data_IF_262166893816
#
_entry.id   IF_262166893816
#
_cell.length_a   1.000
_cell.length_b   1.000
_cell.length_c   1.000
_cell.angle_alpha   90.00
_cell.angle_beta   90.00
_cell.angle_gamma   90.00
#
_symmetry.space_group_name_H-M   'P 1'
#
loop_
_entity.id
_entity.type
_entity.pdbx_description
1 polymer ?
#
# COMPACT_ATOMS: atom_id res chain seq x y z
N UNK A 1 -37.03 -0.63 -12.09
CA UNK A 1 -37.06 0.59 -11.21
C UNK A 1 -35.32 0.65 -10.47
N UNK A 2 -35.31 1.88 -10.48
CA UNK A 2 -33.77 2.40 -10.30
C UNK A 2 -33.78 2.17 -9.04
N UNK A 3 -32.59 1.41 -8.55
CA UNK A 3 -31.77 1.22 -7.06
C UNK A 3 -31.64 2.15 -6.26
N UNK A 4 -31.74 2.71 -5.00
CA UNK A 4 -31.36 3.71 -4.63
C UNK A 4 -29.79 4.00 -4.24
N UNK A 5 -29.74 4.83 -4.60
CA UNK A 5 -27.97 5.56 -3.98
C UNK A 5 -27.53 4.51 -2.42
N UNK A 6 -28.23 4.61 -1.61
CA UNK A 6 -27.76 3.70 -0.49
C UNK A 6 -27.42 2.18 -0.87
N UNK A 7 -28.43 1.69 -1.56
CA UNK A 7 -28.62 0.48 -2.07
C UNK A 7 -26.96 0.15 -3.13
N UNK A 8 -26.93 1.15 -3.98
CA UNK A 8 -25.60 0.89 -4.80
C UNK A 8 -23.88 1.26 -4.06
N UNK A 9 -23.98 2.12 -3.04
CA UNK A 9 -23.06 2.37 -2.26
C UNK A 9 -22.99 1.11 -0.97
N UNK A 10 -23.66 0.33 -0.46
CA UNK A 10 -23.20 -1.36 0.03
C UNK A 10 -23.38 -1.70 -0.75
N UNK A 11 -23.98 -1.86 -1.99
CA UNK A 11 -23.22 -2.83 -3.55
C UNK A 11 -21.83 -2.95 -3.07
N UNK A 12 -21.96 -1.84 -3.53
CA UNK A 12 -19.91 -1.55 -3.91
C UNK A 12 -19.33 -1.43 -3.01
N UNK A 13 -19.26 -1.43 -1.43
CA UNK A 13 -18.86 -1.77 -0.15
C UNK A 13 -18.67 -3.39 -0.49
N UNK A 14 -19.75 -4.00 -0.58
CA UNK A 14 -19.63 -4.84 0.00
C UNK A 14 -18.69 -6.15 -1.39
N UNK A 15 -18.84 -5.45 -2.42
CA UNK A 15 -17.85 -5.89 -3.98
C UNK A 15 -16.57 -6.06 -3.51
N UNK A 16 -16.25 -4.30 -2.70
CA UNK A 16 -15.08 -3.99 -2.73
C UNK A 16 -14.27 -4.75 -0.85
N UNK A 17 -15.09 -5.14 -0.42
CA UNK A 17 -14.80 -6.30 0.75
C UNK A 17 -14.52 -7.70 0.14
N UNK A 18 -14.63 -8.13 -0.83
CA UNK A 18 -14.16 -9.61 -1.43
C UNK A 18 -15.73 -10.70 -1.05
N UNK A 19 -17.02 -10.39 -0.84
CA UNK A 19 -17.82 -10.81 0.10
C UNK A 19 -18.88 -11.21 -1.10
N UNK A 20 -18.64 -11.36 -2.88
CA UNK A 20 -19.33 -11.87 -3.32
C UNK A 20 -19.51 -13.55 -3.82
N UNK A 21 -20.73 -13.93 -3.58
CA UNK A 21 -20.00 -15.44 -3.79
C UNK A 21 -19.84 -15.93 -5.36
N UNK A 22 -19.16 -16.14 -5.67
CA UNK A 22 -18.59 -16.82 -7.16
C UNK A 22 -17.52 -16.25 -7.63
N UNK A 23 -16.53 -15.63 -6.87
CA UNK A 23 -15.36 -14.72 -7.14
C UNK A 23 -14.48 -15.58 -6.99
N UNK A 24 -13.58 -16.55 -7.91
CA UNK A 24 -12.31 -17.31 -7.25
C UNK A 24 -11.16 -16.49 -7.15
N UNK A 25 -10.70 -16.07 -6.04
CA UNK A 25 -9.28 -15.13 -6.08
C UNK A 25 -7.87 -15.52 -6.72
N UNK A 26 -8.13 -17.35 -7.24
CA UNK A 26 -6.80 -17.83 -7.36
C UNK A 26 -6.62 -17.56 -9.16
N UNK A 27 -7.90 -17.71 -9.78
CA UNK A 27 -7.66 -17.69 -11.44
C UNK A 27 -7.20 -15.83 -11.94
N UNK A 28 -7.50 -14.80 -10.88
CA UNK A 28 -7.16 -13.46 -10.77
C UNK A 28 -5.89 -13.39 -10.51
N UNK A 29 -5.34 -14.28 -9.39
CA UNK A 29 -3.44 -14.21 -9.22
C UNK A 29 -2.83 -15.06 -10.22
N UNK A 30 -3.19 -15.87 -10.84
CA UNK A 30 -2.43 -16.19 -11.73
C UNK A 30 -2.43 -15.57 -13.28
N UNK A 31 -3.58 -15.09 -13.57
CA UNK A 31 -3.89 -13.91 -14.81
C UNK A 31 -2.62 -12.82 -14.98
N UNK A 32 -2.25 -12.74 -13.67
CA UNK A 32 -1.45 -10.94 -12.59
C UNK A 32 -0.38 -11.83 -12.92
N UNK A 33 0.10 -13.10 -12.68
CA UNK A 33 1.34 -13.22 -12.63
C UNK A 33 2.19 -13.34 -13.94
N UNK A 34 1.05 -14.10 -14.55
CA UNK A 34 1.68 -14.02 -16.04
C UNK A 34 1.97 -13.19 -16.86
N UNK A 35 1.11 -12.05 -16.55
CA UNK A 35 1.01 -10.54 -17.47
C UNK A 35 2.67 -10.00 -16.31
N UNK A 36 2.87 -10.21 -15.07
CA UNK A 36 4.08 -9.93 -14.36
C UNK A 36 5.34 -10.45 -15.36
N UNK A 37 5.62 -11.62 -15.50
CA UNK A 37 6.39 -12.19 -16.57
C UNK A 37 6.80 -11.70 -18.11
N UNK A 38 5.64 -11.33 -18.62
CA UNK A 38 5.40 -10.71 -19.62
C UNK A 38 5.85 -9.43 -19.78
N UNK A 39 5.66 -8.30 -18.25
CA UNK A 39 5.92 -7.10 -18.13
C UNK A 39 7.21 -6.85 -17.77
N UNK A 40 8.19 -7.75 -16.94
CA UNK A 40 9.61 -7.91 -16.44
C UNK A 40 10.24 -7.39 -17.75
N UNK A 41 10.02 -8.72 -18.89
CA UNK A 41 10.56 -8.69 -20.24
C UNK A 41 10.60 -7.33 -21.05
N UNK A 42 9.74 -6.67 -20.89
CA UNK A 42 9.35 -5.07 -21.63
C UNK A 42 8.97 -3.90 -20.91
N UNK A 43 10.00 -4.24 -19.84
CA UNK A 43 9.86 -2.92 -18.66
C UNK A 43 11.08 -2.18 -19.26
N UNK A 44 11.47 -1.07 -19.97
CA UNK A 44 11.70 -0.08 -20.81
C UNK A 44 12.03 0.94 -20.00
N UNK A 45 12.75 2.56 -19.80
CA UNK A 45 12.78 3.80 -19.45
C UNK A 45 11.63 4.44 -19.80
N UNK A 46 10.46 3.85 -20.98
CA UNK A 46 9.33 4.41 -21.45
C UNK A 46 8.71 3.95 -20.89
N UNK A 47 8.41 3.08 -20.06
CA UNK A 47 7.53 2.74 -18.97
C UNK A 47 7.19 3.37 -17.52
N UNK A 48 8.33 3.20 -17.28
CA UNK A 48 9.01 4.24 -15.65
C UNK A 48 8.45 5.89 -15.90
N UNK A 49 8.74 6.39 -17.20
CA UNK A 49 7.94 7.76 -17.78
C UNK A 49 6.23 7.60 -17.61
N UNK A 50 5.96 6.70 -18.57
CA UNK A 50 4.24 6.18 -18.51
C UNK A 50 3.66 6.12 -17.06
N UNK A 51 4.52 5.66 -16.23
CA UNK A 51 4.26 5.37 -14.88
C UNK A 51 3.94 7.02 -14.46
N UNK A 52 4.98 7.57 -13.83
CA UNK A 52 5.11 9.21 -13.84
C UNK A 52 4.15 9.96 -14.41
N UNK A 53 3.97 9.91 -15.55
CA UNK A 53 2.28 10.74 -15.99
C UNK A 53 1.64 10.03 -16.05
N UNK A 54 1.17 8.65 -15.96
CA UNK A 54 -0.32 8.16 -14.97
C UNK A 54 -0.50 8.61 -13.49
N UNK A 55 0.64 8.48 -12.82
CA UNK A 55 0.39 8.80 -11.32
C UNK A 55 0.50 10.58 -11.31
N UNK A 56 1.00 11.56 -12.17
CA UNK A 56 0.52 13.22 -12.36
C UNK A 56 -1.35 13.24 -12.22
N UNK A 57 -1.46 12.34 -13.06
CA UNK A 57 -2.70 12.52 -14.16
C UNK A 57 -3.71 12.06 -12.76
N UNK A 58 -3.35 11.00 -11.56
CA UNK A 58 -4.07 10.35 -10.67
C UNK A 58 -3.97 11.34 -9.31
N UNK A 59 -3.08 12.19 -9.02
CA UNK A 59 -2.94 13.19 -7.90
C UNK A 59 -3.86 14.01 -7.77
N UNK A 60 -4.45 14.61 -8.52
CA UNK A 60 -5.57 15.42 -8.21
C UNK A 60 -6.71 14.56 -7.29
N UNK A 61 -6.58 13.53 -8.28
CA UNK A 61 -7.96 12.53 -7.47
C UNK A 61 -7.60 11.81 -6.27
N UNK A 62 -6.14 12.11 -6.08
CA UNK A 62 -5.76 11.02 -4.80
C UNK A 62 -5.72 12.54 -3.73
N UNK A 63 -5.37 13.91 -3.76
CA UNK A 63 -5.57 14.88 -3.25
C UNK A 63 -6.89 14.87 -2.55
N UNK A 64 -7.97 15.16 -3.67
CA UNK A 64 -9.22 14.81 -3.47
C UNK A 64 -10.14 13.72 -2.89
N UNK A 65 -9.68 12.48 -2.49
CA UNK A 65 -9.58 11.64 -1.98
C UNK A 65 -9.32 11.55 -0.54
N UNK A 66 -8.22 12.86 -0.27
CA UNK A 66 -8.20 13.26 1.13
C UNK A 66 -6.49 12.97 2.04
N UNK A 67 -5.79 12.69 0.67
CA UNK A 67 -4.27 11.89 0.77
C UNK A 67 -3.59 13.11 0.26
N UNK A 68 -2.06 12.97 0.97
CA UNK A 68 -1.32 13.96 0.09
C UNK A 68 -0.12 13.27 0.80
N UNK A 69 0.45 13.38 -1.02
CA UNK A 69 1.57 12.77 -1.48
C UNK A 69 2.89 13.47 -0.76
N UNK A 70 3.51 12.46 0.33
CA UNK A 70 4.82 13.19 1.12
C UNK A 70 5.98 13.31 0.39
N UNK A 71 6.13 11.96 -0.09
CA UNK A 71 7.69 11.58 -0.78
C UNK A 71 7.04 10.80 -1.61
N UNK A 72 8.10 10.80 -2.87
CA UNK A 72 8.18 10.00 -3.81
C UNK A 72 9.24 9.14 -4.19
N UNK A 73 9.26 7.91 -3.86
CA UNK A 73 10.54 7.31 -4.14
C UNK A 73 10.54 6.09 -5.52
N UNK A 74 11.83 6.21 -6.18
CA UNK A 74 12.24 5.64 -7.51
C UNK A 74 12.73 4.53 -7.45
N UNK A 75 12.71 3.65 -7.45
CA UNK A 75 13.13 2.03 -7.28
C UNK A 75 14.01 1.73 -9.16
N UNK A 76 14.97 1.94 -9.11
CA UNK A 76 15.71 1.71 -10.55
C UNK A 76 16.49 0.62 -11.08
N UNK A 77 16.17 -0.32 -9.61
CA UNK A 77 16.48 -2.10 -10.17
C UNK A 77 15.65 -2.67 -11.42
N UNK A 78 15.89 -4.21 -10.90
CA UNK A 78 15.27 -5.31 -12.05
C UNK A 78 14.03 -4.92 -12.24
N UNK A 79 13.45 -4.92 -10.89
CA UNK A 79 11.76 -4.05 -10.88
C UNK A 79 11.92 -2.66 -10.63
N UNK A 80 11.78 -2.35 -11.70
CA UNK A 80 11.46 -0.58 -11.66
C UNK A 80 10.35 0.27 -11.13
N UNK A 81 10.34 0.95 -10.44
CA UNK A 81 9.24 1.13 -9.28
C UNK A 81 9.22 2.70 -9.09
N UNK A 82 7.68 3.09 -8.98
CA UNK A 82 7.74 4.67 -8.67
C UNK A 82 6.47 4.12 -7.22
N UNK A 83 7.01 4.55 -5.99
CA UNK A 83 6.42 4.61 -4.77
C UNK A 83 5.91 5.94 -3.90
N UNK A 84 5.03 6.11 -4.30
CA UNK A 84 4.51 7.47 -3.99
C UNK A 84 3.96 7.54 -1.85
N UNK A 85 4.50 7.88 -1.24
CA UNK A 85 4.30 7.87 0.29
C UNK A 85 3.53 8.84 0.57
N UNK A 86 2.33 8.18 0.68
CA UNK A 86 0.58 8.82 1.15
C UNK A 86 0.61 8.87 2.59
N UNK A 87 0.28 10.10 2.99
CA UNK A 87 -0.58 10.61 4.53
C UNK A 87 -1.98 10.80 4.23
N UNK A 88 -3.09 10.11 5.07
CA UNK A 88 -4.36 10.74 4.96
C UNK A 88 -4.38 12.32 5.85
N UNK A 89 -4.76 13.00 5.28
CA UNK A 89 -5.13 14.27 5.45
C UNK A 89 -6.60 14.73 6.47
N UNK A 90 -7.84 14.17 5.43
CA UNK A 90 -8.60 14.15 6.02
C UNK A 90 -9.57 12.85 5.27
N UNK A 91 -10.53 12.41 6.17
CA UNK A 91 -11.39 11.31 5.86
C UNK A 91 -12.69 12.11 5.07
N UNK A 92 -12.85 11.51 3.42
CA UNK A 92 -13.98 12.27 3.28
C UNK A 92 -15.29 11.13 3.16
N UNK A 93 -16.42 11.57 3.05
CA UNK A 93 -17.33 10.82 2.98
C UNK A 93 -17.58 9.18 2.26
N UNK A 94 -18.85 8.59 2.28
CA UNK A 94 -18.84 7.52 1.94
C UNK A 94 -19.16 7.66 0.16
N UNK A 95 -19.97 8.89 0.33
CA UNK A 95 -20.85 9.93 -1.13
C UNK A 95 -19.78 10.42 -1.56
N UNK A 96 -18.85 11.34 -0.95
CA UNK A 96 -17.96 11.27 -2.40
C UNK A 96 -17.04 10.44 -2.49
N UNK A 97 -16.52 9.16 -1.72
CA UNK A 97 -16.15 8.27 -2.50
C UNK A 97 -16.31 8.07 -3.15
N UNK A 98 -17.80 7.61 -3.63
CA UNK A 98 -18.48 7.15 -4.67
C UNK A 98 -18.53 8.22 -5.99
N UNK A 99 -18.72 9.32 -6.24
CA UNK A 99 -18.64 10.25 -6.69
C UNK A 99 -17.33 10.34 -7.81
N UNK A 100 -16.33 10.11 -6.94
CA UNK A 100 -15.06 10.06 -7.00
C UNK A 100 -14.66 9.05 -7.68
N UNK A 101 -15.30 7.99 -7.77
CA UNK A 101 -14.73 5.98 -8.47
C UNK A 101 -15.94 6.43 -9.71
N UNK A 102 -16.66 6.58 -9.53
CA UNK A 102 -17.67 7.15 -10.96
C UNK A 102 -17.36 7.89 -11.82
N UNK A 103 -17.07 9.44 -11.32
CA UNK A 103 -15.34 10.37 -12.37
C UNK A 103 -14.58 9.92 -12.80
N UNK A 104 -13.85 8.81 -12.39
CA UNK A 104 -12.81 7.66 -12.77
C UNK A 104 -13.18 6.46 -13.31
N UNK A 105 -14.11 6.33 -13.43
CA UNK A 105 -14.88 5.00 -14.16
C UNK A 105 -14.30 4.64 -15.41
N UNK A 106 -14.03 5.53 -16.48
CA UNK A 106 -12.99 5.40 -17.63
C UNK A 106 -11.77 4.93 -17.49
N UNK A 107 -11.37 6.35 -16.30
CA UNK A 107 -9.53 5.67 -15.92
C UNK A 107 -9.41 4.52 -14.91
N UNK A 108 -9.14 3.55 -16.11
CA UNK A 108 -9.37 1.90 -15.33
C UNK A 108 -7.80 2.42 -13.87
N UNK A 109 -6.80 2.99 -14.32
CA UNK A 109 -5.77 2.93 -13.43
C UNK A 109 -6.19 3.81 -11.90
N UNK A 110 -6.72 5.59 -12.12
CA UNK A 110 -6.71 5.80 -11.27
C UNK A 110 -7.89 5.11 -10.25
N UNK A 111 -8.95 5.01 -10.84
CA UNK A 111 -10.13 4.37 -10.43
C UNK A 111 -9.90 3.20 -9.26
N UNK A 112 -8.85 2.11 -10.01
CA UNK A 112 -7.81 1.06 -9.15
C UNK A 112 -7.70 1.43 -7.33
N UNK A 113 -6.28 2.83 -8.33
CA UNK A 113 -5.75 3.56 -7.31
C UNK A 113 -6.65 3.17 -6.08
N UNK A 114 -8.07 5.12 -6.77
CA UNK A 114 -8.71 4.90 -5.20
C UNK A 114 -9.04 4.06 -4.79
N UNK A 115 -10.11 3.21 -5.63
CA UNK A 115 -10.79 1.86 -4.82
C UNK A 115 -9.83 1.47 -3.58
N UNK A 116 -8.30 1.35 -4.29
CA UNK A 116 -7.72 0.26 -3.19
C UNK A 116 -6.98 1.00 -1.76
N UNK A 117 -6.80 2.47 -2.00
CA UNK A 117 -6.65 3.49 -1.31
C UNK A 117 -7.99 3.28 -0.26
N UNK A 118 -9.46 3.41 -0.85
CA UNK A 118 -10.50 3.74 0.15
C UNK A 118 -10.65 2.31 0.90
N UNK A 119 -10.11 1.17 0.51
CA UNK A 119 -10.17 -0.38 1.21
C UNK A 119 -8.97 -0.55 2.23
N UNK A 120 -7.90 0.31 2.07
CA UNK A 120 -6.84 0.61 2.90
C UNK A 120 -7.13 1.38 4.32
N UNK A 121 -7.78 2.34 3.92
CA UNK A 121 -8.58 3.04 4.98
C UNK A 121 -9.30 2.05 5.49
N UNK A 122 -10.42 1.68 5.16
CA UNK A 122 -11.04 0.76 6.19
C UNK A 122 -10.81 -0.53 6.47
N UNK A 123 -9.32 -1.11 6.01
CA UNK A 123 -8.75 -1.82 6.59
C UNK A 123 -7.76 -1.16 7.80
N UNK A 124 -6.94 -0.28 8.36
CA UNK A 124 -6.31 0.84 8.84
C UNK A 124 -7.09 0.42 9.76
N UNK A 125 -8.36 0.64 10.02
CA UNK A 125 -9.29 1.12 11.21
C UNK A 125 -9.59 -0.73 11.78
N UNK A 126 -9.59 -1.82 11.18
CA UNK A 126 -9.64 -2.89 11.81
C UNK A 126 -8.33 -3.72 12.23
N UNK A 127 -7.28 -3.29 11.56
CA UNK A 127 -5.92 -3.72 12.02
C UNK A 127 -5.42 -3.43 13.06
N UNK A 128 -5.27 -3.47 14.44
CA UNK A 128 -4.88 -3.40 15.77
C UNK A 128 -3.54 -4.27 15.94
N UNK A 129 -2.48 -3.84 15.97
CA UNK A 129 -1.27 -4.41 16.31
C UNK A 129 -0.49 -3.70 18.32
N UNK A 130 -0.56 -4.51 18.62
CA UNK A 130 -0.23 -4.43 20.56
C UNK A 130 0.91 -3.77 20.59
N UNK A 131 2.03 -3.52 19.58
CA UNK A 131 3.42 -2.59 20.12
C UNK A 131 3.54 -1.70 19.04
N UNK A 132 2.51 -1.78 17.31
CA UNK A 132 3.04 -0.79 16.24
C UNK A 132 2.05 0.05 15.99
N UNK A 133 2.34 0.99 15.80
CA UNK A 133 0.83 2.30 15.34
C UNK A 133 1.34 2.33 13.41
N UNK A 134 0.16 2.76 13.29
CA UNK A 134 -0.37 3.16 11.60
C UNK A 134 1.07 4.14 11.62
N UNK A 135 1.93 4.31 10.93
CA UNK A 135 2.33 5.36 10.36
C UNK A 135 2.47 5.93 8.78
N UNK A 136 2.35 5.04 8.32
CA UNK A 136 2.08 5.65 6.54
C UNK A 136 1.77 4.41 5.33
N UNK A 137 0.54 5.26 4.51
CA UNK A 137 0.71 4.27 3.16
C UNK A 137 1.51 4.14 2.43
N UNK A 138 2.06 3.40 1.84
CA UNK A 138 2.61 3.59 0.16
C UNK A 138 1.72 3.05 -0.76
N UNK A 139 1.47 3.96 -2.04
CA UNK A 139 1.15 3.08 -3.26
C UNK A 139 2.45 2.81 -4.17
N UNK A 140 2.52 1.64 -4.26
CA UNK A 140 3.66 0.75 -5.27
C UNK A 140 3.16 0.77 -6.49
N UNK A 141 3.41 1.45 -7.50
CA UNK A 141 3.48 1.77 -8.99
C UNK A 141 4.21 0.73 -9.84
N UNK A 142 3.88 -0.44 -9.60
CA UNK A 142 4.63 -1.25 -10.69
C UNK A 142 3.87 -1.97 -11.75
N UNK A 143 4.62 -2.77 -12.27
CA UNK A 143 3.30 -3.92 -12.47
C UNK A 143 2.06 -4.27 -12.59
N UNK A 144 2.11 -4.04 -10.92
CA UNK A 144 1.11 -4.20 -10.55
C UNK A 144 0.83 -3.20 -9.37
N UNK A 145 -0.28 -2.22 -9.33
CA UNK A 145 -0.67 -1.01 -8.13
C UNK A 145 -0.84 -1.93 -6.91
N UNK A 146 0.14 -1.67 -5.80
CA UNK A 146 0.10 -2.01 -4.21
C UNK A 146 -0.07 -1.05 -3.53
N UNK A 147 -1.41 -1.24 -3.11
CA UNK A 147 -1.22 -0.57 -1.54
C UNK A 147 -0.94 -0.76 -0.62
N UNK A 148 0.45 -0.53 0.33
CA UNK A 148 1.08 -0.94 1.51
C UNK A 148 0.63 -0.09 2.67
N UNK A 149 0.31 -0.46 3.67
CA UNK A 149 -0.04 0.02 4.89
C UNK A 149 1.18 -0.22 6.01
N UNK A 150 2.14 0.80 5.99
CA UNK A 150 3.05 0.54 7.27
C UNK A 150 2.54 0.62 8.68
N UNK A 151 3.36 -0.26 9.20
CA UNK A 151 2.84 0.05 10.98
C UNK A 151 4.56 0.02 11.27
N UNK A 152 4.49 1.14 12.59
CA UNK A 152 5.95 1.38 13.48
C UNK A 152 5.80 0.82 14.87
N UNK A 153 6.87 0.68 15.17
CA UNK A 153 7.18 0.33 16.61
C UNK A 153 6.25 1.49 17.42
N UNK A 154 5.54 1.41 18.36
CA UNK A 154 5.56 2.12 19.59
C UNK A 154 6.67 2.61 20.45
N UNK A 155 7.15 4.16 20.16
CA UNK A 155 8.28 4.70 20.84
C UNK A 155 8.62 4.23 22.43
N UNK A 156 7.15 3.57 23.05
CA UNK A 156 7.52 3.38 24.16
C UNK A 156 8.32 1.95 24.46
N UNK A 157 8.67 1.13 23.70
CA UNK A 157 8.80 -0.02 24.17
C UNK A 157 10.33 -0.03 23.20
N UNK A 158 11.10 1.02 22.39
CA UNK A 158 11.78 1.04 21.84
C UNK A 158 13.37 1.00 22.50
N UNK A 159 13.37 1.76 24.17
CA UNK A 159 14.16 1.73 25.03
C UNK A 159 14.02 0.93 26.35
N UNK A 160 14.42 -0.61 26.03
CA UNK A 160 14.14 -1.23 26.57
C UNK A 160 15.28 -2.68 26.02
N UNK A 161 16.21 -2.80 25.61
CA UNK A 161 17.39 -3.97 26.01
C UNK A 161 18.79 -2.82 25.64
N UNK A 162 19.68 -2.40 26.07
CA UNK A 162 20.89 -2.25 25.62
C UNK A 162 21.49 -1.88 26.71
N UNK A 163 21.38 -2.17 28.24
CA UNK A 163 22.04 -2.66 29.45
C UNK A 163 22.43 -4.17 29.87
N UNK A 164 23.77 -4.53 29.63
CA UNK A 164 24.69 -5.74 30.01
C UNK A 164 25.16 -6.15 28.77
N UNK A 165 26.13 -5.22 28.28
CA UNK A 165 27.46 -6.26 28.31
C UNK A 165 27.73 -6.64 29.47
N UNK A 166 27.96 -8.28 29.76
CA UNK A 166 29.13 -8.58 30.88
C UNK A 166 30.50 -7.66 30.23
N UNK A 167 31.07 -6.96 31.37
CA UNK A 167 32.60 -7.09 31.56
C UNK A 167 33.22 -8.05 31.68
N UNK A 168 33.97 -8.03 30.37
CA UNK A 168 35.15 -9.29 30.82
C UNK A 168 36.17 -9.34 32.26
N UNK A 169 35.91 -9.98 32.80
CA UNK A 169 36.91 -10.19 33.89
C UNK A 169 38.22 -10.67 33.17
N UNK A 170 39.00 -9.99 33.53
CA UNK A 170 40.67 -10.52 33.27
C UNK A 170 40.46 -11.65 34.87
N UNK A 171 41.27 -12.72 34.76
CA UNK A 171 42.11 -12.69 35.19
C UNK A 171 42.57 -14.17 35.07
N UNK A 172 43.68 -14.40 34.97
CA UNK A 172 44.91 -15.96 34.83
C UNK A 172 44.47 -17.11 35.35
N UNK A 173 44.79 -18.09 34.30
CA UNK A 173 46.05 -18.99 35.21
C UNK A 173 45.96 -19.91 33.97
N UNK A 174 47.32 -20.46 33.04
CA UNK A 174 48.70 -20.91 33.47
C UNK A 174 48.36 -22.73 33.68
N UNK A 175 48.34 -23.00 32.02
CA UNK A 175 50.00 -24.15 32.40
C UNK A 175 50.50 -24.47 31.22
N UNK A 176 51.37 -24.26 30.99
CA UNK A 176 52.47 -25.68 30.31
C UNK A 176 52.39 -26.25 29.39
N UNK A 177 52.94 -26.40 28.14
CA UNK A 177 54.06 -27.75 27.93
C UNK A 177 55.14 -26.92 27.15
N UNK A 178 56.11 -27.17 27.61
CA UNK A 178 57.65 -27.89 26.91
C UNK A 178 57.96 -27.48 25.47
#
# INVERSE_FOLDING_TARGET
MAKRLPDILEEMRQALLGRRPGHSWSSSASDVYSATLGGLKNFSGDTLSKTAQSFNEALPYIERAGYEVTEIEVGLGLDPKIVPHLRLREMISDEEQVILLEETRKKKLINTILSSLFRASAARSKLKFRRFHFSSIELELSILPTVVLKFSPNEKEAVGQTENLPEIIEDKEENSAK
#
